data_IF_992948412998
#
_entry.id   IF_992948412998
#
_cell.length_a   1.000
_cell.length_b   1.000
_cell.length_c   1.000
_cell.angle_alpha   90.00
_cell.angle_beta   90.00
_cell.angle_gamma   90.00
#
_symmetry.space_group_name_H-M   'P 1'
#
loop_
_entity.id
_entity.type
_entity.pdbx_description
1 polymer ?
#
# COMPACT_ATOMS: atom_id res chain seq x y z
N UNK A 1 0.13 -11.12 12.18
CA UNK A 1 0.79 -11.93 11.67
C UNK A 1 2.13 -11.73 11.19
N UNK A 2 3.05 -12.67 10.68
CA UNK A 2 4.70 -12.25 9.85
C UNK A 2 4.26 -12.06 8.47
N UNK A 3 3.33 -12.17 7.58
CA UNK A 3 3.33 -11.52 6.25
C UNK A 3 2.91 -9.82 6.78
N UNK A 4 2.23 -9.56 7.76
CA UNK A 4 1.76 -7.99 7.78
C UNK A 4 3.26 -7.21 8.10
N UNK A 5 4.08 -7.79 8.78
CA UNK A 5 5.34 -7.55 9.50
C UNK A 5 6.27 -7.23 8.00
N UNK A 6 6.24 -8.76 6.90
CA UNK A 6 6.72 -8.36 5.81
C UNK A 6 6.32 -7.05 4.83
N UNK A 7 5.29 -7.03 4.46
CA UNK A 7 5.02 -5.92 4.18
C UNK A 7 4.99 -4.48 4.88
N UNK A 8 5.34 -4.42 6.26
CA UNK A 8 5.53 -3.27 6.68
C UNK A 8 7.32 -2.98 6.28
N UNK A 9 8.25 -3.71 6.77
CA UNK A 9 9.76 -3.63 6.20
C UNK A 9 10.05 -3.24 5.06
N UNK A 10 9.37 -3.66 3.85
CA UNK A 10 9.66 -3.56 2.76
C UNK A 10 8.89 -1.93 2.29
N UNK A 11 7.99 -1.44 3.07
CA UNK A 11 7.49 -0.13 2.46
C UNK A 11 8.24 0.86 3.58
N UNK A 12 8.66 0.70 4.54
CA UNK A 12 9.61 1.44 5.49
C UNK A 12 10.80 1.22 4.45
N UNK A 13 11.67 0.38 4.36
CA UNK A 13 13.05 0.48 3.57
C UNK A 13 12.44 1.49 2.02
N UNK A 14 11.52 0.86 1.70
CA UNK A 14 11.10 2.18 0.21
C UNK A 14 11.28 3.81 0.67
N UNK A 15 10.23 3.98 1.58
CA UNK A 15 9.98 5.24 2.49
C UNK A 15 11.30 5.96 2.59
N UNK A 16 12.30 5.12 3.34
CA UNK A 16 13.42 5.66 3.77
C UNK A 16 14.21 6.36 2.60
N UNK A 17 14.03 5.45 1.71
CA UNK A 17 14.89 5.84 0.39
C UNK A 17 14.70 6.98 -0.72
N UNK A 18 13.40 7.47 -0.29
CA UNK A 18 12.82 8.39 -1.19
C UNK A 18 13.45 9.88 -0.69
N UNK A 19 13.30 10.81 -1.75
CA UNK A 19 13.64 11.96 -1.43
C UNK A 19 12.12 12.78 -0.80
N UNK A 20 12.31 14.35 -0.66
CA UNK A 20 11.38 14.68 -0.50
C UNK A 20 9.96 14.45 -1.59
N UNK A 21 9.16 14.81 -1.51
CA UNK A 21 8.13 14.52 -2.57
C UNK A 21 8.01 13.73 -3.39
N UNK A 22 8.90 12.65 -2.83
CA UNK A 22 9.16 11.22 -3.59
C UNK A 22 7.92 10.29 -3.92
N UNK A 23 7.44 9.26 -4.81
CA UNK A 23 6.53 8.93 -5.22
C UNK A 23 6.35 7.70 -4.56
N UNK A 24 6.11 6.89 -3.82
CA UNK A 24 5.63 5.44 -3.78
C UNK A 24 4.44 4.82 -4.28
N UNK A 25 4.90 3.75 -5.43
CA UNK A 25 3.22 2.69 -5.72
C UNK A 25 4.02 1.89 -5.10
N UNK A 26 3.34 0.93 -4.32
CA UNK A 26 2.77 -0.25 -3.54
C UNK A 26 1.91 -1.00 -3.67
N UNK A 27 2.09 -2.33 -3.20
CA UNK A 27 0.79 -3.47 -3.59
C UNK A 27 0.55 -4.34 -2.77
N UNK A 28 -0.17 -5.40 -2.86
CA UNK A 28 -0.45 -6.45 -2.12
C UNK A 28 -1.25 -7.16 -3.39
N UNK A 29 -0.93 -8.50 -3.08
CA UNK A 29 -1.94 -9.62 -3.88
C UNK A 29 -2.56 -10.79 -3.48
N UNK A 30 -2.23 -10.29 -1.94
CA UNK A 30 -2.39 -11.31 -0.73
C UNK A 30 -4.25 -11.19 -0.66
N UNK A 31 -5.24 -12.57 -0.43
CA UNK A 31 -6.46 -12.53 -0.21
C UNK A 31 -6.54 -12.20 1.31
N UNK A 32 -5.90 -12.62 2.22
CA UNK A 32 -6.08 -12.33 3.58
C UNK A 32 -5.33 -10.69 3.98
N UNK A 33 -5.11 -10.01 3.28
CA UNK A 33 -4.67 -8.83 3.46
C UNK A 33 -5.85 -7.67 3.19
N UNK A 34 -6.80 -7.44 3.60
CA UNK A 34 -8.09 -6.20 3.71
C UNK A 34 -7.07 -5.04 2.81
N UNK A 35 -7.75 -4.31 2.21
CA UNK A 35 -7.21 -2.80 1.72
C UNK A 35 -6.89 -1.88 2.76
N UNK A 36 -7.77 -2.45 4.34
CA UNK A 36 -7.65 -1.18 5.35
C UNK A 36 -6.60 -1.50 5.78
N UNK A 37 -6.15 -3.03 5.96
CA UNK A 37 -5.36 -3.95 6.56
C UNK A 37 -3.85 -3.46 5.95
N UNK A 38 -3.74 -2.77 4.73
CA UNK A 38 -2.50 -2.80 4.12
C UNK A 38 -2.62 -1.35 3.99
N UNK A 39 -3.15 -0.36 3.91
CA UNK A 39 -2.94 1.16 3.84
C UNK A 39 -2.70 1.24 5.70
N UNK A 40 -3.32 0.68 6.50
CA UNK A 40 -2.46 0.66 8.02
C UNK A 40 -1.11 0.12 8.07
N UNK A 41 -0.69 -1.16 7.46
CA UNK A 41 0.57 -1.46 7.49
C UNK A 41 1.70 -0.73 6.29
N UNK A 42 0.71 0.14 5.32
CA UNK A 42 2.11 0.58 4.93
C UNK A 42 2.48 2.29 5.91
N UNK A 43 1.15 3.32 6.48
CA UNK A 43 0.93 3.78 7.03
C UNK A 43 1.79 4.05 8.37
N UNK A 44 2.21 2.86 8.96
CA UNK A 44 3.17 2.37 10.29
C UNK A 44 4.27 2.25 9.59
N UNK A 45 4.54 1.89 8.48
CA UNK A 45 5.78 1.84 7.78
C UNK A 45 6.40 3.45 7.13
N UNK A 46 5.66 4.34 6.79
CA UNK A 46 5.91 5.92 6.35
C UNK A 46 5.87 6.43 7.63
N UNK A 47 5.40 6.34 8.81
CA UNK A 47 5.52 6.95 10.10
C UNK A 47 7.25 6.62 10.99
N UNK A 48 7.34 5.16 10.81
CA UNK A 48 8.51 4.77 11.31
C UNK A 48 9.71 5.20 10.61
N UNK A 49 9.41 5.69 9.01
CA UNK A 49 10.49 6.30 8.73
C UNK A 49 10.59 7.71 8.69
N UNK A 50 10.19 8.47 9.32
CA UNK A 50 9.67 9.60 9.93
C UNK A 50 9.13 10.58 8.85
N UNK A 51 8.11 9.93 8.14
CA UNK A 51 7.59 10.91 6.44
C UNK A 51 6.02 10.74 7.32
N UNK A 52 5.50 11.13 6.00
CA UNK A 52 3.96 11.83 6.24
C UNK A 52 3.65 11.38 4.50
N UNK A 53 2.60 10.87 4.42
CA UNK A 53 2.18 10.38 2.91
C UNK A 53 0.38 11.22 2.97
N UNK A 54 0.72 11.51 1.44
CA UNK A 54 -0.78 11.83 0.78
C UNK A 54 -1.20 10.55 -0.32
N UNK A 55 -2.34 10.28 -0.09
CA UNK A 55 -3.12 9.30 -0.86
C UNK A 55 -2.90 10.22 -2.39
N UNK A 56 -2.66 9.88 -3.65
CA UNK A 56 -2.69 10.63 -5.02
C UNK A 56 -3.65 9.66 -5.81
N UNK A 57 -3.76 7.95 -5.57
CA UNK A 57 -4.86 7.37 -6.05
C UNK A 57 -4.56 5.54 -5.89
N UNK A 58 -5.89 5.64 -5.22
CA UNK A 58 -5.92 4.10 -5.17
C UNK A 58 -5.58 3.26 -5.97
N UNK A 59 -5.16 2.14 -6.45
CA UNK A 59 -4.84 1.42 -7.41
C UNK A 59 -5.19 -0.17 -7.15
N UNK A 60 -5.72 -0.44 -8.52
CA UNK A 60 -5.93 -2.00 -8.09
C UNK A 60 -5.63 -2.97 -9.65
N UNK A 61 -6.38 -4.28 -9.83
CA UNK A 61 -6.42 -4.59 -11.20
C UNK A 61 -7.08 -3.71 -12.33
N UNK A 62 -6.99 -4.21 -13.58
CA UNK A 62 -7.34 -3.31 -14.94
C UNK A 62 -8.41 -4.03 -14.94
N UNK A 63 -9.40 -3.26 -16.11
CA UNK A 63 -10.59 -4.03 -16.55
C UNK A 63 -10.58 -5.31 -17.28
N UNK A 64 -9.45 -5.67 -17.68
CA UNK A 64 -9.43 -6.78 -17.75
C UNK A 64 -9.79 -8.08 -16.90
N UNK A 65 -9.34 -7.46 -15.51
CA UNK A 65 -9.73 -8.37 -14.28
C UNK A 65 -10.65 -7.43 -13.90
N UNK A 66 -12.46 -7.65 -14.47
CA UNK A 66 -13.50 -7.13 -13.41
C UNK A 66 -13.51 -7.85 -11.96
N UNK A 67 -14.45 -7.28 -11.23
CA UNK A 67 -14.69 -7.40 -9.49
C UNK A 67 -16.26 -8.31 -9.61
N UNK A 68 -16.70 -9.03 -9.59
CA UNK A 68 -18.12 -9.56 -9.53
C UNK A 68 -18.50 -9.13 -8.06
N UNK A 69 -19.41 -8.26 -8.06
CA UNK A 69 -19.71 -7.67 -6.65
C UNK A 69 -20.51 -8.67 -5.93
N UNK A 70 -20.60 -9.98 -6.32
CA UNK A 70 -21.63 -11.06 -5.87
C UNK A 70 -20.26 -11.86 -5.32
N UNK A 71 -18.80 -11.59 -5.45
CA UNK A 71 -17.77 -12.19 -5.27
C UNK A 71 -16.70 -11.03 -4.98
N UNK A 72 -16.72 -10.60 -3.84
CA UNK A 72 -15.44 -9.45 -3.25
C UNK A 72 -14.42 -9.72 -3.50
N UNK A 73 -14.15 -10.96 -3.16
CA UNK A 73 -12.50 -11.72 -2.49
C UNK A 73 -12.07 -11.84 -4.16
N UNK A 74 -12.66 -11.50 -5.18
CA UNK A 74 -11.63 -10.92 -6.56
C UNK A 74 -11.44 -9.72 -6.54
N UNK A 75 -11.38 -9.07 -5.55
CA UNK A 75 -10.92 -7.53 -5.25
C UNK A 75 -9.54 -7.93 -4.83
N UNK A 76 -8.61 -8.45 -5.32
CA UNK A 76 -7.36 -9.40 -4.53
C UNK A 76 -6.54 -8.39 -4.56
N UNK A 77 -6.10 -7.65 -5.63
CA UNK A 77 -5.08 -6.94 -6.11
C UNK A 77 -5.36 -5.24 -5.38
N UNK A 78 -4.45 -4.98 -4.19
CA UNK A 78 -4.57 -3.40 -3.54
C UNK A 78 -2.88 -3.20 -3.39
N UNK A 79 -3.74 -1.87 -4.05
CA UNK A 79 -2.36 -0.86 -4.45
C UNK A 79 -2.38 0.73 -3.91
N UNK A 80 -1.43 1.27 -3.77
CA UNK A 80 -1.66 2.61 -2.83
C UNK A 80 -0.41 3.64 -4.36
N UNK A 81 -0.65 4.43 -4.40
CA UNK A 81 0.05 5.94 -4.94
C UNK A 81 -0.03 6.88 -4.00
N UNK A 82 1.34 6.87 -3.35
CA UNK A 82 1.62 8.00 -2.39
C UNK A 82 2.44 9.07 -2.42
N UNK A 83 2.52 10.24 -2.26
CA UNK A 83 3.43 10.94 -2.59
C UNK A 83 3.86 11.16 -0.78
N UNK A 84 4.98 11.10 -0.67
CA UNK A 84 5.80 10.99 0.68
C UNK A 84 6.77 12.54 0.79
N UNK A 85 6.35 13.22 2.07
CA UNK A 85 6.77 14.37 2.49
C UNK A 85 7.59 14.26 3.95
N UNK A 86 8.45 14.75 4.36
CA UNK A 86 8.82 15.07 5.88
C UNK A 86 7.91 15.37 7.00
N UNK A 87 8.35 14.78 7.58
CA UNK A 87 7.68 15.10 9.08
C UNK A 87 7.28 16.74 9.22
#
# INVERSE_FOLDING_TARGET
DRSARGYKEINLQAARRLCEGGMLATFSCSNPVSLELFEKIVLGAVRDAGKTAQLLRPLGAGPDHPVNLAHPEGRYLKGLLLCLTAK
#
